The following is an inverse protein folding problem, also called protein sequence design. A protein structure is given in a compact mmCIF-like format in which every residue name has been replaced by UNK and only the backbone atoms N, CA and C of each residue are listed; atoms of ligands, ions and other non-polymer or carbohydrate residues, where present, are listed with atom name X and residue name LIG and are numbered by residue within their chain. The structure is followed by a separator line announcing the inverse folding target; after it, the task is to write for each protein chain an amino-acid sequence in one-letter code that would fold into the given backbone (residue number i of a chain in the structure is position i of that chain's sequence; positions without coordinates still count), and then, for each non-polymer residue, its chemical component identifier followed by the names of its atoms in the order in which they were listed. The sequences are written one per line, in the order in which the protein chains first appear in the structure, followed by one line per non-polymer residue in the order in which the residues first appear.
data_IF_721493458157
#
_entry.id   IF_721493458157
#
_cell.length_a   1.000
_cell.length_b   1.000
_cell.length_c   1.000
_cell.angle_alpha   90.00
_cell.angle_beta   90.00
_cell.angle_gamma   90.00
#
_symmetry.space_group_name_H-M   'P 1'
#
loop_
_entity.id
_entity.type
_entity.pdbx_description
1 polymer ?
#
# COMPACT_ATOMS: atom_id res chain seq x y z
N UNK A 1 -1.06 17.83 -6.09
CA UNK A 1 -0.60 16.89 -5.11
C UNK A 1 -1.49 16.21 -4.68
N UNK A 2 -1.71 14.72 -5.09
CA UNK A 2 -2.57 13.58 -4.22
C UNK A 2 -1.63 13.08 -3.11
N UNK A 3 -1.54 13.40 -2.40
CA UNK A 3 -1.51 12.66 -0.86
C UNK A 3 -2.58 11.97 -0.34
N UNK A 4 -1.83 10.39 -0.67
CA UNK A 4 -2.65 9.04 -0.07
C UNK A 4 -3.45 9.25 1.27
N UNK A 5 -4.40 8.93 0.76
CA UNK A 5 -5.47 8.44 2.03
C UNK A 5 -5.89 7.46 1.50
N UNK A 6 -4.86 6.09 1.98
CA UNK A 6 -5.05 5.15 0.92
C UNK A 6 -5.75 3.93 1.75
N UNK A 7 -5.63 4.09 2.80
CA UNK A 7 -6.79 2.32 3.48
C UNK A 7 -7.87 2.72 3.73
N UNK A 8 -8.13 4.21 4.28
CA UNK A 8 -9.52 4.63 4.66
C UNK A 8 -10.87 5.08 3.32
N UNK A 9 -9.95 5.45 2.63
CA UNK A 9 -11.07 5.56 1.13
C UNK A 9 -11.68 4.21 1.12
N UNK A 10 -10.84 2.60 1.12
CA UNK A 10 -11.23 1.43 0.83
C UNK A 10 -12.76 0.77 0.70
N UNK A 11 -13.08 1.49 2.38
CA UNK A 11 -14.54 1.36 2.83
C UNK A 11 -15.62 1.89 2.26
N UNK A 12 -15.25 3.48 1.74
CA UNK A 12 -16.23 4.10 1.35
C UNK A 12 -16.48 3.91 -0.23
N UNK A 13 -15.66 3.10 -1.09
CA UNK A 13 -15.42 2.91 -2.38
C UNK A 13 -17.27 1.71 -2.51
N UNK A 14 -17.16 0.72 -1.69
CA UNK A 14 -17.94 -0.08 -1.85
C UNK A 14 -19.30 -0.06 -1.60
N UNK A 15 -19.92 1.16 -1.42
CA UNK A 15 -21.51 1.91 -1.61
C UNK A 15 -21.52 2.70 -2.82
N UNK A 16 -20.62 3.00 -3.29
CA UNK A 16 -20.74 3.95 -4.85
C UNK A 16 -21.51 3.33 -5.65
N UNK A 17 -22.14 2.16 -5.33
CA UNK A 17 -22.67 1.38 -7.20
C UNK A 17 -24.09 1.52 -6.89
N UNK A 18 -24.67 2.37 -6.28
CA UNK A 18 -26.68 3.10 -6.08
C UNK A 18 -26.94 4.34 -6.68
N UNK A 19 -27.65 3.84 -7.83
CA UNK A 19 -28.57 5.21 -8.20
C UNK A 19 -28.26 6.34 -8.03
N UNK A 20 -28.15 7.79 -9.29
CA UNK A 20 -28.21 8.81 -8.99
C UNK A 20 -29.39 9.07 -7.73
N UNK A 21 -30.47 8.75 -7.69
CA UNK A 21 -31.57 9.50 -7.16
C UNK A 21 -31.12 8.94 -5.23
N UNK A 22 -30.13 7.81 -5.31
CA UNK A 22 -28.98 7.70 -3.90
C UNK A 22 -28.32 8.78 -3.52
N UNK A 23 -27.92 9.14 -4.56
CA UNK A 23 -26.47 10.10 -4.29
C UNK A 23 -27.22 11.27 -3.93
N UNK A 24 -28.56 11.95 -4.21
CA UNK A 24 -29.02 13.32 -4.54
C UNK A 24 -29.53 13.21 -3.30
N UNK A 25 -30.09 11.97 -2.58
CA UNK A 25 -30.78 12.20 -0.74
C UNK A 25 -29.75 11.69 0.32
N UNK A 26 -28.33 11.06 0.02
CA UNK A 26 -27.30 11.57 1.08
C UNK A 26 -26.81 13.25 0.40
N UNK A 27 -26.99 13.69 -0.62
CA UNK A 27 -26.43 14.91 -0.49
C UNK A 27 -27.61 16.10 0.40
N UNK A 28 -28.90 15.48 0.38
CA UNK A 28 -29.69 16.31 1.28
C UNK A 28 -29.69 15.90 2.55
N UNK A 29 -29.53 14.60 2.85
CA UNK A 29 -30.08 14.35 4.61
C UNK A 29 -28.53 15.40 4.99
N UNK A 30 -26.90 15.31 4.27
CA UNK A 30 -25.79 15.84 5.44
C UNK A 30 -26.11 17.14 5.85
N UNK A 31 -26.92 18.03 4.59
CA UNK A 31 -27.29 19.42 4.95
C UNK A 31 -28.56 19.58 6.14
N UNK A 32 -29.23 18.27 6.33
CA UNK A 32 -29.92 18.82 7.74
C UNK A 32 -29.56 17.38 8.85
N UNK A 33 -28.51 16.91 8.66
CA UNK A 33 -27.81 15.92 9.43
C UNK A 33 -27.10 16.98 10.63
N UNK A 34 -27.84 16.72 12.36
CA UNK A 34 -26.85 17.22 13.55
C UNK A 34 -25.35 16.46 13.20
N UNK A 35 -24.29 16.92 12.50
CA UNK A 35 -23.41 16.62 12.55
C UNK A 35 -23.50 15.58 14.39
N UNK A 36 -23.61 14.93 14.38
CA UNK A 36 -22.94 14.18 15.71
C UNK A 36 -21.14 13.56 15.82
N UNK A 37 -20.22 14.05 16.80
CA UNK A 37 -19.05 13.86 17.11
C UNK A 37 -19.15 11.54 16.70
N UNK A 38 -18.29 10.98 15.82
CA UNK A 38 -18.43 9.98 15.60
C UNK A 38 -17.83 9.45 17.13
N UNK A 39 -18.14 8.60 17.67
CA UNK A 39 -17.28 7.78 18.59
C UNK A 39 -16.13 8.03 18.67
N UNK A 40 -14.59 7.78 19.81
CA UNK A 40 -13.70 8.32 19.71
C UNK A 40 -13.34 6.60 19.08
N UNK A 41 -12.77 6.23 18.06
CA UNK A 41 -12.56 4.87 17.86
C UNK A 41 -10.61 5.08 17.72
N UNK A 42 -10.23 3.93 18.74
CA UNK A 42 -8.87 3.90 18.64
C UNK A 42 -8.14 3.10 17.71
N UNK A 43 -7.30 3.65 16.78
CA UNK A 43 -6.96 2.80 15.43
C UNK A 43 -5.38 1.88 16.35
N UNK A 44 -5.56 0.83 15.80
CA UNK A 44 -4.64 0.03 16.14
C UNK A 44 -3.05 0.51 15.42
N UNK A 45 -2.28 0.51 16.44
CA UNK A 45 -0.85 1.01 15.96
C UNK A 45 -0.13 0.53 14.86
N UNK A 46 -0.74 -1.02 13.98
CA UNK A 46 0.25 -0.93 12.73
C UNK A 46 -0.77 0.14 11.70
N UNK A 47 -1.83 0.01 12.14
CA UNK A 47 -2.50 1.25 10.68
C UNK A 47 -1.79 2.71 10.88
N UNK A 48 -1.33 3.03 11.77
CA UNK A 48 -0.70 4.24 12.53
C UNK A 48 0.46 4.31 11.60
N UNK A 49 1.50 2.96 11.98
CA UNK A 49 2.86 2.65 10.95
C UNK A 49 2.67 2.92 9.50
N UNK A 50 1.41 2.41 9.02
CA UNK A 50 1.18 2.42 7.83
C UNK A 50 1.50 3.77 7.12
N UNK A 51 1.11 4.93 8.07
CA UNK A 51 1.43 6.05 7.16
C UNK A 51 2.52 6.91 6.94
N UNK A 52 3.60 5.61 7.65
CA UNK A 52 4.91 6.08 7.23
C UNK A 52 6.05 5.37 6.61
N UNK A 53 5.52 4.11 6.57
CA UNK A 53 5.82 2.99 5.27
C UNK A 53 5.65 3.25 4.20
N UNK A 54 4.99 4.44 3.70
CA UNK A 54 4.65 5.32 2.31
C UNK A 54 5.87 6.65 2.31
N UNK A 55 6.40 6.45 0.66
CA UNK A 55 7.16 7.86 0.58
C UNK A 55 6.41 8.81 0.83
N UNK A 56 6.59 10.11 1.40
CA UNK A 56 6.11 10.96 2.38
C UNK A 56 6.60 12.34 2.33
N UNK A 57 6.45 13.71 2.48
CA UNK A 57 6.39 14.58 3.21
C UNK A 57 6.07 14.77 4.19
N UNK A 58 6.40 15.67 5.37
CA UNK A 58 5.96 16.11 6.23
C UNK A 58 4.63 16.08 6.04
N UNK A 59 3.68 15.61 7.15
CA UNK A 59 2.31 15.36 6.88
C UNK A 59 1.77 16.57 7.30
N UNK A 60 0.58 17.02 7.27
CA UNK A 60 -0.70 18.30 7.55
C UNK A 60 -1.52 17.78 7.92
N UNK A 61 -2.43 18.81 8.08
CA UNK A 61 -3.98 18.47 8.39
C UNK A 61 -4.63 19.33 7.29
N UNK A 62 -3.84 20.42 6.57
CA UNK A 62 -4.68 20.56 4.75
C UNK A 62 -5.40 21.48 5.05
N UNK A 63 -6.62 21.23 4.60
CA UNK A 63 -7.64 21.99 4.85
C UNK A 63 -8.93 21.89 5.73
N UNK A 64 -8.21 21.01 6.87
CA UNK A 64 -9.45 19.99 7.68
C UNK A 64 -9.81 21.86 8.88
N UNK A 65 -8.78 22.44 9.50
CA UNK A 65 -9.23 23.34 10.22
C UNK A 65 -9.18 24.85 9.55
N UNK A 66 -10.09 24.89 9.28
CA UNK A 66 -10.13 26.38 8.44
C UNK A 66 -9.53 27.48 9.34
N UNK A 67 -9.56 27.59 10.74
CA UNK A 67 -9.05 28.46 11.52
C UNK A 67 -7.36 28.78 11.69
N UNK A 68 -7.07 27.69 10.91
CA UNK A 68 -5.50 27.24 10.87
C UNK A 68 -5.15 27.80 9.32
N UNK A 69 -3.79 28.65 8.94
CA UNK A 69 -3.45 28.90 7.76
C UNK A 69 -2.41 27.59 8.05
N UNK A 70 -2.30 26.54 7.43
CA UNK A 70 -1.83 25.82 6.58
C UNK A 70 -0.61 26.22 5.45
N UNK A 71 0.42 26.55 5.99
CA UNK A 71 1.67 26.84 4.86
C UNK A 71 2.61 25.76 4.77
N UNK A 72 3.00 25.52 3.07
CA UNK A 72 3.56 24.72 2.71
C UNK A 72 5.19 24.39 3.95
N UNK A 73 5.69 23.40 4.04
CA UNK A 73 6.97 23.41 4.68
C UNK A 73 8.00 23.32 3.42
N UNK A 74 8.43 24.54 3.00
CA UNK A 74 9.45 25.08 2.06
C UNK A 74 11.07 24.42 2.65
N UNK A 75 11.27 23.96 3.79
CA UNK A 75 12.40 23.73 4.33
C UNK A 75 12.74 22.44 3.62
N UNK A 76 12.08 21.83 3.49
CA UNK A 76 12.86 19.85 3.03
C UNK A 76 11.69 19.66 1.76
N UNK A 77 12.51 19.42 0.52
CA UNK A 77 12.09 18.88 -0.74
C UNK A 77 12.48 17.84 -0.95
N UNK A 78 12.97 16.64 -0.04
CA UNK A 78 13.01 15.68 0.23
C UNK A 78 11.89 14.58 0.96
N UNK A 79 11.80 13.31 0.29
CA UNK A 79 10.73 12.27 0.83
C UNK A 79 11.35 11.99 1.62
N UNK A 80 10.64 11.40 2.36
CA UNK A 80 11.48 10.51 3.62
C UNK A 80 10.40 9.05 3.25
N UNK A 81 11.85 8.08 2.76
CA UNK A 81 11.62 6.80 2.78
C UNK A 81 12.42 6.07 3.44
N UNK A 82 11.42 5.12 4.00
CA UNK A 82 12.29 4.11 4.28
C UNK A 82 11.40 2.26 3.84
N UNK A 83 10.73 2.67 2.96
CA UNK A 83 10.00 1.14 1.98
C UNK A 83 9.86 1.82 1.03
N UNK A 84 10.05 0.48 0.04
CA UNK A 84 10.03 0.55 -1.36
C UNK A 84 8.90 -0.49 -2.05
N UNK A 85 8.08 0.25 -3.17
CA UNK A 85 7.25 -0.92 -3.87
C UNK A 85 8.30 -1.88 -4.45
N UNK A 86 8.47 -3.21 -4.16
CA UNK A 86 8.90 -3.90 -5.56
C UNK A 86 8.19 -4.81 -5.99
N UNK A 87 6.90 -4.69 -6.18
CA UNK A 87 6.02 -5.48 -7.32
C UNK A 87 5.00 -5.78 -7.39
N UNK A 88 4.18 -5.95 -7.59
CA UNK A 88 3.07 -6.64 -7.69
C UNK A 88 1.70 -7.71 -8.15
N UNK A 89 1.00 -8.33 -7.74
CA UNK A 89 0.77 -9.74 -8.19
C UNK A 89 0.03 -9.90 -8.82
N UNK A 90 0.22 -10.30 -10.00
CA UNK A 90 -0.55 -10.71 -11.22
C UNK A 90 -1.34 -12.01 -11.12
N UNK A 91 -1.08 -13.06 -10.39
CA UNK A 91 -1.38 -14.33 -10.11
C UNK A 91 -1.03 -15.08 -8.97
N UNK A 92 -2.12 -16.15 -8.64
CA UNK A 92 -1.57 -17.12 -7.48
C UNK A 92 -2.05 -17.78 -8.10
N UNK A 93 -1.59 -19.57 -8.02
CA UNK A 93 -1.66 -20.84 -8.26
C UNK A 93 -1.43 -21.66 -6.83
N UNK A 94 -2.54 -22.47 -6.32
CA UNK A 94 -2.19 -23.56 -5.59
C UNK A 94 -1.28 -24.49 -6.21
N UNK A 95 -1.17 -24.86 -7.49
CA UNK A 95 0.30 -25.72 -8.32
C UNK A 95 1.63 -25.57 -7.39
N UNK A 96 2.02 -26.49 -7.40
CA UNK A 96 3.92 -26.61 -6.77
C UNK A 96 3.76 -25.93 -5.27
N UNK A 97 2.93 -26.36 -4.53
CA UNK A 97 2.41 -26.07 -2.64
C UNK A 97 2.79 -24.19 -2.86
N UNK A 98 1.95 -23.98 -4.14
CA UNK A 98 1.64 -22.24 -4.12
C UNK A 98 2.73 -21.69 -4.72
N UNK A 99 2.33 -21.37 -6.00
CA UNK A 99 3.16 -20.28 -6.66
C UNK A 99 2.75 -18.50 -7.21
N UNK A 100 3.37 -17.49 -6.95
CA UNK A 100 3.02 -16.53 -6.88
C UNK A 100 3.72 -16.05 -8.14
N UNK A 101 2.84 -15.51 -9.33
CA UNK A 101 3.31 -14.58 -10.09
C UNK A 101 3.41 -13.36 -9.76
N UNK A 102 4.65 -12.59 -10.50
CA UNK A 102 4.63 -11.26 -9.78
C UNK A 102 5.29 -10.45 -11.03
N UNK A 103 4.94 -8.91 -11.48
CA UNK A 103 5.58 -8.12 -11.58
C UNK A 103 6.34 -7.06 -10.91
N UNK A 104 8.06 -7.36 -11.20
CA UNK A 104 8.81 -6.47 -10.29
C UNK A 104 8.74 -4.92 -10.90
N UNK A 105 9.19 -3.67 -9.99
CA UNK A 105 9.21 -2.80 -9.80
C UNK A 105 10.70 -2.34 -9.28
N UNK A 106 11.06 -2.99 -8.58
CA UNK A 106 12.27 -2.88 -7.94
C UNK A 106 13.01 -4.47 -7.72
N UNK A 107 14.41 -3.98 -7.70
CA UNK A 107 15.03 -5.39 -7.19
C UNK A 107 14.63 -6.11 -6.11
N UNK A 108 14.56 -7.63 -6.43
CA UNK A 108 14.20 -8.78 -5.45
C UNK A 108 15.11 -9.73 -5.44
N UNK A 109 15.64 -9.94 -4.15
CA UNK A 109 15.96 -10.98 -3.90
C UNK A 109 16.47 -12.04 -2.89
N UNK A 110 16.65 -13.26 -3.29
CA UNK A 110 16.46 -14.62 -1.99
C UNK A 110 16.91 -13.66 -1.05
N UNK A 111 16.53 -14.12 -0.20
CA UNK A 111 16.07 -13.90 1.35
C UNK A 111 15.78 -12.23 1.81
N UNK A 112 15.35 -11.78 0.95
CA UNK A 112 14.97 -10.46 1.29
C UNK A 112 13.48 -10.56 1.76
N UNK A 113 12.96 -10.19 2.70
CA UNK A 113 12.10 -9.80 3.63
C UNK A 113 10.60 -8.85 2.81
N UNK A 114 10.11 -9.03 2.34
CA UNK A 114 8.90 -8.08 1.89
C UNK A 114 7.31 -8.53 2.35
N UNK A 115 6.68 -7.30 1.95
CA UNK A 115 5.23 -7.16 2.60
C UNK A 115 4.23 -7.31 1.61
N UNK A 116 3.07 -8.51 1.49
CA UNK A 116 2.43 -8.14 0.55
C UNK A 116 1.27 -7.31 1.00
N UNK A 117 0.82 -6.34 0.40
CA UNK A 117 -0.97 -5.32 1.39
C UNK A 117 -1.98 -6.32 0.62
N UNK A 118 -2.11 -6.65 1.59
CA UNK A 118 -3.56 -6.79 1.83
C UNK A 118 -4.55 -5.57 2.11
N UNK A 119 -5.80 -5.68 1.39
CA UNK A 119 -7.07 -4.88 1.89
C UNK A 119 -8.03 -5.09 2.85
N UNK A 120 -7.68 -3.80 3.85
CA UNK A 120 -8.55 -3.86 4.89
C UNK A 120 -7.57 -4.79 6.25
N UNK A 121 -6.40 -5.62 5.90
CA UNK A 121 -5.89 -6.46 7.22
C UNK A 121 -4.66 -5.69 7.42
N UNK A 122 -4.03 -7.08 8.50
CA UNK A 122 -2.38 -6.40 8.11
C UNK A 122 -1.28 -6.78 6.91
N UNK A 123 -1.00 -6.53 6.65
CA UNK A 123 0.36 -7.02 5.83
C UNK A 123 1.19 -8.63 5.99
N UNK A 124 0.90 -9.43 5.18
CA UNK A 124 1.47 -10.48 4.97
C UNK A 124 2.90 -10.10 4.71
N UNK A 125 3.71 -10.59 5.77
CA UNK A 125 5.21 -10.61 5.69
C UNK A 125 5.39 -11.78 5.40
N UNK A 126 6.57 -12.10 4.22
CA UNK A 126 7.44 -13.16 3.82
C UNK A 126 8.47 -12.86 3.57
N UNK A 127 9.28 -14.26 3.67
CA UNK A 127 10.75 -13.96 3.08
C UNK A 127 10.46 -14.41 1.53
N UNK A 128 11.56 -14.03 1.02
CA UNK A 128 11.77 -14.62 -0.18
C UNK A 128 12.37 -15.41 -0.34
N UNK A 129 12.47 -16.94 -0.92
CA UNK A 129 12.58 -18.25 -0.64
C UNK A 129 13.93 -18.10 -1.55
N UNK A 130 14.90 -18.18 -1.10
CA UNK A 130 16.68 -19.26 -0.98
C UNK A 130 16.80 -19.42 -2.73
N UNK A 131 15.56 -20.15 -3.12
CA UNK A 131 15.47 -20.71 -4.63
C UNK A 131 14.04 -20.71 -5.13
N UNK A 132 13.96 -21.03 -6.58
CA UNK A 132 12.67 -20.94 -6.78
C UNK A 132 12.53 -19.87 -7.77
N UNK A 133 12.96 -18.95 -7.31
CA UNK A 133 12.53 -17.52 -8.55
C UNK A 133 12.55 -17.92 -9.97
N UNK A 134 11.91 -18.31 -10.83
CA UNK A 134 11.55 -18.29 -11.91
C UNK A 134 11.37 -17.33 -13.00
N UNK A 135 12.15 -16.66 -14.04
CA UNK A 135 11.83 -15.73 -15.30
C UNK A 135 10.01 -15.70 -15.69
N UNK A 136 9.98 -15.00 -16.66
CA UNK A 136 8.56 -15.41 -17.57
C UNK A 136 8.24 -16.75 -18.00
N UNK A 137 9.84 -17.00 -18.46
CA UNK A 137 9.90 -18.19 -19.40
C UNK A 137 9.81 -19.51 -18.57
N UNK A 138 10.11 -19.34 -17.35
CA UNK A 138 9.88 -20.56 -16.36
C UNK A 138 11.62 -20.77 -15.90
N UNK A 139 12.29 -20.39 -16.80
CA UNK A 139 14.12 -20.59 -16.14
C UNK A 139 14.65 -19.62 -14.89
N UNK A 140 15.54 -21.11 -14.18
CA UNK A 140 15.39 -20.22 -12.77
C UNK A 140 16.63 -18.87 -12.91
N UNK A 141 16.35 -18.27 -11.95
CA UNK A 141 16.82 -16.79 -11.92
C UNK A 141 18.14 -16.60 -10.78
N UNK A 142 18.83 -16.22 -10.35
CA UNK A 142 19.14 -15.64 -8.79
C UNK A 142 19.04 -14.24 -8.25
N UNK A 143 18.23 -13.91 -8.98
CA UNK A 143 17.58 -12.61 -8.45
C UNK A 143 16.80 -11.88 -9.46
N UNK A 144 16.00 -11.31 -9.41
CA UNK A 144 14.63 -10.13 -10.29
C UNK A 144 15.92 -8.82 -10.33
N UNK A 145 16.79 -8.34 -10.97
CA UNK A 145 17.09 -6.97 -11.20
C UNK A 145 16.38 -5.77 -11.90
N UNK A 146 15.65 -6.32 -12.80
CA UNK A 146 14.92 -5.23 -13.54
C UNK A 146 13.37 -5.25 -12.95
N UNK A 147 13.15 -3.87 -13.61
CA UNK A 147 11.57 -3.00 -13.58
C UNK A 147 11.00 -3.91 -14.48
N UNK A 148 9.84 -3.92 -14.24
CA UNK A 148 8.71 -4.14 -15.17
C UNK A 148 8.78 -5.91 -15.75
N UNK A 149 9.83 -6.48 -15.07
CA UNK A 149 9.89 -8.12 -15.55
C UNK A 149 8.85 -8.94 -14.70
N UNK A 150 8.05 -9.61 -15.52
CA UNK A 150 7.46 -10.74 -14.82
C UNK A 150 8.48 -12.13 -14.93
N UNK A 151 7.68 -12.62 -13.35
CA UNK A 151 8.33 -13.68 -12.20
C UNK A 151 7.76 -14.24 -11.87
N UNK A 152 8.30 -15.24 -11.43
CA UNK A 152 7.00 -16.01 -9.97
C UNK A 152 8.12 -16.78 -8.94
N UNK A 153 7.72 -16.91 -8.33
CA UNK A 153 8.27 -18.00 -6.70
C UNK A 153 7.51 -18.53 -5.83
N UNK A 154 7.84 -19.80 -5.48
CA UNK A 154 7.13 -20.14 -4.49
C UNK A 154 6.29 -19.23 -3.01
N UNK A 155 5.34 -19.48 -2.81
CA UNK A 155 4.45 -18.76 -2.25
C UNK A 155 3.29 -19.45 -1.49
N UNK A 156 3.06 -20.34 -0.40
CA UNK A 156 2.34 -21.22 0.06
C UNK A 156 0.65 -20.42 0.22
N UNK A 157 1.38 -18.82 0.54
CA UNK A 157 -0.50 -18.33 0.92
C UNK A 157 -0.85 -17.74 -0.01
N UNK A 158 -2.37 -17.77 -0.19
CA UNK A 158 -2.99 -17.25 -0.76
C UNK A 158 -2.80 -15.37 -1.40
N UNK A 159 -2.55 -14.94 -2.23
CA UNK A 159 -2.90 -13.86 -2.28
C UNK A 159 -3.43 -13.32 -3.73
N UNK A 160 -4.23 -11.70 -2.99
CA UNK A 160 -4.81 -11.79 -4.21
C UNK A 160 -3.97 -10.73 -5.55
N UNK A 161 -4.99 -10.73 -6.49
CA UNK A 161 -4.42 -9.89 -7.79
C UNK A 161 -4.72 -8.24 -7.44
N UNK A 162 -3.36 -7.76 -8.01
CA UNK A 162 -2.92 -6.68 -7.84
C UNK A 162 -2.28 -5.86 -6.49
N UNK A 163 -2.18 -6.82 -5.26
CA UNK A 163 -1.54 -6.98 -4.17
C UNK A 163 -0.15 -6.10 -4.37
N UNK A 164 -0.23 -5.04 -4.03
CA UNK A 164 1.28 -4.40 -4.01
C UNK A 164 2.35 -5.28 -3.14
N UNK A 165 3.43 -5.27 -3.46
CA UNK A 165 4.49 -5.77 -2.72
C UNK A 165 5.50 -4.88 -2.10
N UNK A 166 6.05 -4.50 -1.05
CA UNK A 166 6.91 -3.50 -0.53
C UNK A 166 7.94 -4.25 0.65
N UNK A 167 8.84 -3.65 0.16
CA UNK A 167 10.41 -4.22 1.23
C UNK A 167 10.89 -2.77 1.69
N UNK A 168 12.07 -3.44 2.82
CA UNK A 168 12.47 -1.76 3.44
C UNK A 168 13.59 -1.31 2.47
N UNK A 169 13.79 -0.17 2.06
CA UNK A 169 15.07 0.04 1.42
C UNK A 169 16.22 -0.26 2.23
N UNK A 170 17.32 -0.34 1.19
CA UNK A 170 18.82 -0.56 2.09
C UNK A 170 19.45 0.78 2.23
N UNK A 171 18.89 2.37 1.47
CA UNK A 171 18.87 3.87 2.27
C UNK A 171 17.68 4.35 2.06
N UNK A 172 17.69 4.11 3.33
CA UNK A 172 16.47 5.07 3.65
C UNK A 172 16.71 6.36 3.74
N UNK A 173 16.09 7.66 3.45
CA UNK A 173 15.70 8.72 4.44
C UNK A 173 14.97 9.04 4.66
N UNK A 174 15.38 9.26 6.40
CA UNK A 174 14.51 9.43 7.51
C UNK A 174 14.56 10.90 8.06
N UNK A 175 13.42 11.17 8.67
CA UNK A 175 13.44 12.56 9.31
C UNK A 175 14.77 12.93 10.00
N UNK A 176 15.10 13.89 9.98
CA UNK A 176 16.18 14.62 11.15
C UNK A 176 15.76 14.51 12.48
N UNK A 177 16.23 14.16 13.20
CA UNK A 177 15.54 13.96 15.04
C UNK A 177 15.62 15.60 15.36
#
# INVERSE_FOLDING_TARGET
VQTCALPICSHARSTRRKSNTAVEQIETDWKHAAVRPAPHVELPEWLLEETDKVAHRDYSTGFYYPEHKVTQNTDRSAYFRSWLVVGEVLSWSADEDGRVTLMSRNKIEPGQQVEFLLPGERPLVFTVPETGLRDADGAPVPAINNPAHVFSMPCPHQVPINAAIRSRTKKPTLKAE
#
